data_IF_703246430793
#
_entry.id   IF_703246430793
#
_cell.length_a   1.000
_cell.length_b   1.000
_cell.length_c   1.000
_cell.angle_alpha   90.00
_cell.angle_beta   90.00
_cell.angle_gamma   90.00
#
_symmetry.space_group_name_H-M   'P 1'
#
loop_
_entity.id
_entity.type
_entity.pdbx_description
1 polymer ?
#
# COMPACT_ATOMS: atom_id res chain seq x y z
N UNK A 1 -2.42 12.09 6.02
CA UNK A 1 -1.15 10.79 5.32
C UNK A 1 -0.57 10.31 6.38
N UNK A 2 0.37 9.32 5.89
CA UNK A 2 1.53 8.59 6.36
C UNK A 2 2.87 8.97 6.08
N UNK A 3 4.05 8.46 7.00
CA UNK A 3 5.50 9.35 7.39
C UNK A 3 5.83 8.04 6.40
N UNK A 4 5.17 6.95 6.14
CA UNK A 4 6.11 5.68 5.66
C UNK A 4 6.55 5.53 3.67
N UNK A 5 7.58 4.94 3.52
CA UNK A 5 8.18 4.67 2.11
C UNK A 5 7.44 4.42 1.45
N UNK A 6 6.99 5.21 0.00
CA UNK A 6 6.38 4.58 -0.75
C UNK A 6 7.28 5.68 -2.26
N UNK A 7 6.95 4.79 -3.15
CA UNK A 7 7.45 5.64 -4.59
C UNK A 7 6.58 6.36 -5.12
N UNK A 8 6.48 7.15 -6.00
CA UNK A 8 5.38 7.89 -6.66
C UNK A 8 4.52 6.56 -7.33
N UNK A 9 2.86 6.84 -6.79
CA UNK A 9 2.05 6.00 -7.80
C UNK A 9 1.79 4.18 -7.35
N UNK A 10 2.65 4.05 -6.18
CA UNK A 10 3.54 2.80 -6.09
C UNK A 10 2.63 1.63 -5.41
N UNK A 11 2.16 0.42 -5.85
CA UNK A 11 1.02 -0.31 -5.11
C UNK A 11 1.88 -0.65 -3.58
N UNK A 12 2.81 -0.30 -3.15
CA UNK A 12 2.93 -0.11 -1.75
C UNK A 12 3.34 1.16 -0.86
N UNK A 13 2.58 1.07 0.01
CA UNK A 13 2.61 1.90 0.54
C UNK A 13 2.95 1.32 2.19
N UNK A 14 4.58 1.55 2.15
CA UNK A 14 5.49 0.88 3.93
C UNK A 14 5.60 1.50 4.68
N UNK A 15 4.46 1.90 5.82
CA UNK A 15 4.22 2.74 6.90
C UNK A 15 4.27 2.11 8.39
N UNK A 16 4.64 2.80 9.26
CA UNK A 16 4.20 2.67 10.67
C UNK A 16 2.79 2.10 11.12
N UNK A 17 2.21 1.42 11.70
CA UNK A 17 1.30 1.71 11.72
C UNK A 17 0.99 1.78 13.52
N UNK A 18 0.50 2.89 13.89
CA UNK A 18 -0.11 3.24 15.97
C UNK A 18 -0.32 1.91 16.65
N UNK A 19 -1.65 0.94 16.20
CA UNK A 19 -2.25 0.13 16.40
C UNK A 19 -3.39 0.51 17.15
N UNK A 20 -3.74 1.63 17.03
CA UNK A 20 -5.06 2.61 17.67
C UNK A 20 -6.14 2.47 16.42
N UNK A 21 -7.28 2.07 16.57
CA UNK A 21 -8.68 2.63 15.78
C UNK A 21 -8.71 3.77 16.19
N UNK A 22 -9.37 4.78 15.03
CA UNK A 22 -10.23 5.87 15.08
C UNK A 22 -10.25 6.83 13.57
N UNK A 23 -10.82 7.48 13.77
CA UNK A 23 -11.09 8.51 12.43
C UNK A 23 -9.76 9.18 11.79
N UNK A 24 -9.48 9.75 12.74
CA UNK A 24 -7.91 10.10 12.49
C UNK A 24 -6.70 9.33 11.92
N UNK A 25 -6.98 8.02 12.28
CA UNK A 25 -6.19 6.94 11.95
C UNK A 25 -5.76 6.09 10.84
N UNK A 26 -6.89 6.55 10.03
CA UNK A 26 -7.21 5.84 8.68
C UNK A 26 -6.13 5.23 8.19
N UNK A 27 -5.23 6.33 8.04
CA UNK A 27 -3.84 6.22 7.51
C UNK A 27 -2.65 5.07 8.30
N UNK A 28 -3.10 4.22 9.41
CA UNK A 28 -1.78 3.70 10.04
C UNK A 28 -1.62 4.32 10.99
N UNK A 29 -1.20 5.84 10.97
CA UNK A 29 0.11 6.56 11.82
C UNK A 29 -0.92 8.44 12.51
N UNK A 30 -0.62 8.06 13.15
CA UNK A 30 -1.53 9.54 13.87
C UNK A 30 -0.31 10.20 14.89
N UNK A 31 0.31 11.33 14.41
CA UNK A 31 1.25 11.78 14.95
C UNK A 31 1.14 11.94 16.49
N UNK A 32 0.05 12.52 17.25
CA UNK A 32 0.01 12.68 18.52
C UNK A 32 0.43 11.25 19.52
N UNK A 33 0.10 10.15 18.66
CA UNK A 33 0.33 8.46 19.22
C UNK A 33 2.01 8.31 19.55
N UNK A 34 2.16 7.22 20.80
CA UNK A 34 3.72 6.99 21.13
C UNK A 34 3.84 5.48 20.75
N UNK A 35 2.79 4.96 19.91
CA UNK A 35 2.95 3.63 19.98
C UNK A 35 2.97 3.26 18.57
N UNK A 36 4.48 2.24 18.14
CA UNK A 36 4.11 1.10 16.93
C UNK A 36 3.86 -0.02 17.18
N UNK A 37 2.53 -0.74 16.76
CA UNK A 37 2.62 -2.24 16.66
C UNK A 37 2.74 -2.95 15.41
N UNK A 38 3.32 -2.39 14.54
CA UNK A 38 3.87 -3.34 13.28
C UNK A 38 3.59 -1.97 12.01
N UNK A 39 4.68 -2.74 11.09
CA UNK A 39 4.84 -1.72 9.81
C UNK A 39 4.27 -2.29 8.23
N UNK A 40 2.90 -2.08 7.77
CA UNK A 40 2.27 -2.69 6.84
C UNK A 40 2.43 -2.10 5.57
N UNK A 41 2.49 -2.87 4.33
CA UNK A 41 2.90 -2.37 3.50
C UNK A 41 1.46 -1.92 2.37
N UNK A 42 0.25 -1.90 2.90
CA UNK A 42 -1.16 -1.03 1.81
C UNK A 42 -1.42 0.03 3.16
N UNK A 43 -1.70 0.82 2.74
CA UNK A 43 -2.26 1.80 3.50
C UNK A 43 -3.48 3.43 2.08
N UNK A 44 -4.04 3.68 2.96
CA UNK A 44 -5.34 4.58 2.46
C UNK A 44 -4.61 5.62 3.61
N UNK A 45 -4.65 7.24 2.24
CA UNK A 45 -4.55 8.11 2.61
C UNK A 45 -5.32 9.45 2.78
N UNK A 46 -5.66 10.04 3.84
CA UNK A 46 -6.56 11.52 4.28
C UNK A 46 -7.34 10.63 5.64
N UNK A 47 -8.72 11.22 5.64
CA UNK A 47 -9.74 10.78 6.70
C UNK A 47 -10.63 10.12 6.61
N UNK A 48 -11.17 9.29 7.50
CA UNK A 48 -12.33 8.64 7.10
C UNK A 48 -12.64 7.59 7.06
N UNK A 49 -12.83 6.13 6.17
CA UNK A 49 -12.50 4.87 6.23
C UNK A 49 -11.46 3.89 6.54
N UNK A 50 -11.35 3.68 7.40
CA UNK A 50 -9.92 2.80 7.64
C UNK A 50 -9.86 1.42 7.08
N UNK A 51 -9.33 1.03 6.54
CA UNK A 51 -8.87 -0.03 5.31
C UNK A 51 -7.40 -0.68 5.11
N UNK A 52 -7.52 -1.60 4.55
CA UNK A 52 -6.14 -2.08 4.21
C UNK A 52 -5.22 -2.45 5.35
N UNK A 53 -4.04 -1.71 5.54
CA UNK A 53 -3.31 -2.89 6.59
C UNK A 53 -2.60 -4.13 6.31
N UNK A 54 -2.30 -4.44 5.42
CA UNK A 54 -1.91 -5.71 4.77
C UNK A 54 -0.70 -6.12 5.07
N UNK A 55 -0.05 -6.84 5.56
CA UNK A 55 1.11 -7.61 5.82
C UNK A 55 1.91 -6.59 6.21
N UNK A 56 1.29 -6.73 7.71
CA UNK A 56 1.72 -6.39 8.81
C UNK A 56 2.94 -6.70 9.26
N UNK A 57 5.00 -6.22 9.62
CA UNK A 57 5.47 -6.96 10.29
C UNK A 57 6.17 -6.10 11.53
N UNK A 58 6.02 -7.11 12.55
CA UNK A 58 6.60 -6.34 13.62
C UNK A 58 8.19 -7.13 14.48
N UNK A 59 9.00 -6.63 14.20
CA UNK A 59 10.53 -6.59 14.94
C UNK A 59 10.52 -6.60 16.59
N UNK A 60 11.12 -7.77 17.40
CA UNK A 60 10.70 -7.67 18.77
C UNK A 60 12.39 -7.85 19.38
N UNK A 61 12.84 -7.72 20.39
CA UNK A 61 13.59 -8.43 21.14
C UNK A 61 12.90 -9.84 22.68
N UNK A 62 13.27 -10.86 22.83
CA UNK A 62 12.37 -11.09 24.35
C UNK A 62 13.26 -10.61 25.33
N UNK A 63 12.40 -10.15 26.24
CA UNK A 63 11.40 -10.41 26.53
C UNK A 63 10.02 -9.31 25.83
N UNK A 64 8.95 -9.78 25.09
CA UNK A 64 8.40 -8.40 24.13
C UNK A 64 7.28 -8.10 24.77
N UNK A 65 6.43 -7.25 24.53
CA UNK A 65 5.68 -6.35 25.31
C UNK A 65 4.07 -6.93 24.57
N UNK A 66 3.49 -7.04 24.84
CA UNK A 66 1.86 -7.72 24.40
C UNK A 66 0.81 -6.72 24.99
N UNK A 67 -0.29 -6.27 24.42
CA UNK A 67 -1.35 -5.68 25.41
C UNK A 67 -2.84 -6.39 24.53
N UNK A 68 -3.70 -5.75 25.12
CA UNK A 68 -5.02 -6.57 24.65
C UNK A 68 -5.36 -6.13 23.43
N UNK A 69 -6.08 -6.51 22.73
CA UNK A 69 -6.68 -5.57 21.13
C UNK A 69 -7.05 -4.86 21.49
N UNK A 70 -7.03 -3.64 20.14
CA UNK A 70 -6.47 -3.79 19.40
C UNK A 70 -4.92 -4.09 18.89
N UNK A 71 -4.42 -3.17 20.03
CA UNK A 71 -2.57 -3.19 19.95
C UNK A 71 -1.96 -3.91 19.94
N UNK A 72 -1.97 -5.04 20.48
CA UNK A 72 -1.18 -6.38 20.50
C UNK A 72 -0.13 -6.20 20.69
N UNK A 73 1.02 -6.18 20.05
CA UNK A 73 2.45 -6.75 20.34
C UNK A 73 2.72 -5.36 19.41
N UNK A 74 3.77 -4.60 20.73
CA UNK A 74 3.95 -2.82 20.38
C UNK A 74 5.25 -2.60 20.58
N UNK A 75 5.45 -1.46 20.32
CA UNK A 75 6.59 -0.75 20.92
C UNK A 75 6.53 0.93 21.02
N UNK A 76 6.93 1.41 21.93
CA UNK A 76 7.48 2.94 22.11
C UNK A 76 8.18 3.25 21.23
N UNK A 77 8.05 4.55 20.89
CA UNK A 77 8.79 5.65 20.05
C UNK A 77 8.67 6.95 20.35
N UNK A 78 9.45 7.99 20.08
CA UNK A 78 8.88 9.64 20.24
C UNK A 78 10.04 9.77 19.12
N UNK A 79 9.50 10.89 18.77
CA UNK A 79 9.48 11.59 17.50
C UNK A 79 10.70 12.51 16.68
N UNK A 80 11.60 12.23 18.66
CA UNK A 80 13.14 12.68 18.04
C UNK A 80 13.77 11.43 17.61
N UNK A 81 13.30 10.48 17.78
CA UNK A 81 14.28 9.06 16.96
C UNK A 81 13.68 8.47 15.64
N UNK A 82 13.08 9.39 15.10
CA UNK A 82 12.18 9.19 14.00
C UNK A 82 12.55 10.31 12.72
N UNK A 83 12.57 9.88 12.13
CA UNK A 83 13.12 10.84 10.20
C UNK A 83 12.15 10.17 9.61
N UNK A 84 11.48 10.54 8.18
CA UNK A 84 11.03 10.47 7.22
C UNK A 84 11.26 11.37 6.33
N UNK A 85 11.34 10.88 4.89
CA UNK A 85 11.38 11.96 3.75
C UNK A 85 10.79 10.95 2.91
N UNK A 86 10.98 11.65 1.20
CA UNK A 86 9.99 11.16 -0.05
C UNK A 86 11.08 9.42 -0.28
N UNK A 87 10.02 8.50 -0.18
CA UNK A 87 10.62 7.15 -0.30
C UNK A 87 11.19 6.49 1.04
N UNK A 88 11.53 7.39 1.92
CA UNK A 88 11.79 6.88 3.51
C UNK A 88 11.37 7.02 4.69
N UNK A 89 11.56 6.14 5.71
CA UNK A 89 11.27 6.54 6.95
C UNK A 89 12.36 5.33 7.49
N UNK A 90 12.19 6.03 9.00
CA UNK A 90 13.30 5.18 9.85
C UNK A 90 12.55 5.42 11.02
N UNK A 91 12.76 5.02 12.56
CA UNK A 91 12.14 5.16 13.71
C UNK A 91 13.01 4.05 14.75
N UNK A 92 13.19 3.96 15.91
CA UNK A 92 13.95 3.66 17.33
C UNK A 92 12.37 3.18 17.85
N UNK A 93 12.33 1.88 17.47
CA UNK A 93 11.86 0.79 18.60
C UNK A 93 12.27 0.75 20.81
N UNK A 94 11.99 1.85 21.13
CA UNK A 94 12.62 1.98 22.58
C UNK A 94 12.45 0.46 22.98
N UNK A 95 11.64 -0.23 23.02
CA UNK A 95 11.09 -1.08 24.37
C UNK A 95 12.19 -2.30 24.24
N UNK A 96 12.70 -2.06 22.40
CA UNK A 96 13.41 -3.37 21.57
C UNK A 96 15.16 -3.36 21.21
N UNK A 97 14.90 -1.36 21.77
CA UNK A 97 16.49 -1.28 20.73
C UNK A 97 16.48 -1.19 19.36
N UNK A 98 15.70 -1.00 18.51
CA UNK A 98 15.57 -1.90 17.32
C UNK A 98 15.51 -0.60 16.63
N UNK A 99 16.18 -0.28 15.66
CA UNK A 99 16.13 0.71 14.33
C UNK A 99 15.24 -0.17 13.00
N UNK A 100 14.54 0.63 12.70
CA UNK A 100 13.93 0.15 12.02
C UNK A 100 13.70 1.45 10.67
N UNK A 101 14.05 0.74 9.46
CA UNK A 101 14.25 1.71 8.44
C UNK A 101 13.65 1.16 7.39
N UNK A 102 12.84 1.50 6.63
CA UNK A 102 11.78 1.00 5.47
C UNK A 102 12.32 2.31 4.30
N UNK A 103 12.00 1.45 3.15
CA UNK A 103 12.09 1.97 1.57
C UNK A 103 11.02 1.04 0.75
N UNK A 104 10.67 1.43 -1.06
CA UNK A 104 10.18 0.54 -1.29
C UNK A 104 10.33 0.77 -3.02
N UNK A 105 10.22 -0.33 -3.23
CA UNK A 105 9.82 0.04 -5.01
C UNK A 105 8.37 0.00 -5.45
N UNK A 106 8.04 -0.13 -6.66
CA UNK A 106 6.52 -0.01 -7.18
C UNK A 106 5.72 -1.08 -5.91
N UNK A 107 6.25 -2.60 -6.43
CA UNK A 107 5.49 -3.47 -5.83
C UNK A 107 6.24 -4.20 -4.44
N UNK A 108 7.19 -3.63 -4.10
CA UNK A 108 7.96 -4.12 -2.81
C UNK A 108 8.81 -3.24 -1.61
N UNK A 109 8.16 -3.62 -0.65
CA UNK A 109 8.75 -3.01 0.45
C UNK A 109 9.92 -3.56 1.04
N UNK A 110 10.46 -2.74 1.38
CA UNK A 110 12.29 -2.96 1.91
C UNK A 110 12.57 -2.29 3.07
N UNK A 111 12.85 -3.69 4.47
CA UNK A 111 12.39 -3.42 5.79
C UNK A 111 13.75 -4.04 6.81
N UNK A 112 14.70 -3.01 7.03
CA UNK A 112 15.88 -2.82 7.38
C UNK A 112 15.62 -2.88 8.91
N UNK A 113 16.12 -4.30 9.42
CA UNK A 113 15.91 -4.25 10.99
C UNK A 113 17.93 -4.35 11.70
N UNK A 114 17.84 -3.10 12.57
CA UNK A 114 19.06 -3.21 13.30
C UNK A 114 19.26 -3.73 14.66
N UNK A 115 19.48 -4.57 14.99
CA UNK A 115 19.20 -5.44 16.34
C UNK A 115 20.25 -5.36 17.30
N UNK A 116 20.20 -5.34 18.29
CA UNK A 116 21.14 -5.65 19.48
C UNK A 116 21.36 -6.86 19.95
N UNK A 117 22.19 -7.69 19.99
CA UNK A 117 22.61 -8.54 20.65
C UNK A 117 21.44 -9.30 21.30
N UNK A 118 20.66 -10.55 21.15
CA UNK A 118 19.19 -10.62 21.39
C UNK A 118 18.67 -12.00 21.10
N UNK A 119 18.16 -12.43 21.75
CA UNK A 119 17.41 -13.44 20.92
C UNK A 119 15.78 -12.26 20.24
N UNK A 120 15.79 -12.51 19.17
CA UNK A 120 14.68 -11.58 18.27
C UNK A 120 13.97 -12.52 17.39
N UNK A 121 12.60 -11.82 17.28
CA UNK A 121 11.82 -12.19 16.55
C UNK A 121 11.00 -11.06 15.76
N UNK A 122 10.77 -11.68 14.34
CA UNK A 122 10.04 -10.47 13.61
C UNK A 122 8.75 -11.51 13.48
N UNK A 123 7.63 -10.50 14.03
CA UNK A 123 5.97 -11.48 14.21
C UNK A 123 5.41 -10.58 12.35
N UNK A 124 4.86 -11.42 11.95
CA UNK A 124 3.70 -11.36 10.78
C UNK A 124 2.53 -11.53 10.89
N UNK A 125 1.70 -10.60 11.08
CA UNK A 125 0.43 -10.21 11.42
C UNK A 125 -0.45 -10.09 10.51
N UNK A 126 -1.56 -11.00 10.06
CA UNK A 126 -2.27 -11.09 8.99
C UNK A 126 -3.47 -11.11 9.38
N UNK A 127 -3.88 -10.75 10.88
CA UNK A 127 -5.50 -10.38 11.44
C UNK A 127 -5.27 -9.33 11.83
N UNK A 128 -4.61 -8.51 11.50
CA UNK A 128 -4.40 -7.13 11.81
C UNK A 128 -5.65 -6.14 10.82
N UNK A 129 -6.39 -5.10 11.53
CA UNK A 129 -7.42 -4.82 10.70
C UNK A 129 -7.74 -3.48 11.26
N UNK A 130 -7.88 -1.93 11.07
CA UNK A 130 -7.66 -0.70 11.41
C UNK A 130 -9.29 -0.63 12.20
N UNK A 131 -10.04 -0.41 11.16
CA UNK A 131 -11.39 -0.39 11.79
C UNK A 131 -12.94 -0.75 11.35
N UNK A 132 -12.89 -0.70 9.97
CA UNK A 132 -14.29 -1.43 9.46
C UNK A 132 -13.97 -2.99 8.74
N UNK A 133 -12.65 -2.91 8.38
CA UNK A 133 -11.88 -4.17 7.62
C UNK A 133 -11.83 -5.48 8.55
N UNK A 134 -11.82 -6.51 8.13
CA UNK A 134 -11.44 -7.57 9.06
C UNK A 134 -11.06 -8.49 7.92
N UNK A 135 -10.36 -9.84 8.40
CA UNK A 135 -9.56 -10.31 7.40
C UNK A 135 -10.53 -11.94 7.58
N UNK A 136 -10.98 -12.31 6.30
CA UNK A 136 -11.94 -13.35 5.60
C UNK A 136 -11.04 -14.42 5.95
N UNK A 137 -9.77 -14.23 5.29
CA UNK A 137 -9.06 -15.66 5.19
C UNK A 137 -7.75 -15.00 4.97
N UNK A 138 -6.42 -15.65 5.37
CA UNK A 138 -5.57 -16.18 5.22
C UNK A 138 -4.64 -17.15 4.60
N UNK A 139 -3.41 -17.38 4.65
CA UNK A 139 -2.04 -17.99 4.46
C UNK A 139 -0.91 -17.85 4.76
N UNK A 140 -0.08 -18.31 5.13
CA UNK A 140 1.14 -18.52 5.56
C UNK A 140 1.87 -19.70 5.13
N UNK A 141 2.71 -19.81 3.99
CA UNK A 141 3.27 -21.13 3.66
C UNK A 141 5.25 -20.68 3.80
N UNK A 142 5.62 -21.73 4.63
CA UNK A 142 6.98 -20.93 4.83
C UNK A 142 7.46 -22.32 3.59
N UNK A 143 8.41 -21.72 2.61
CA UNK A 143 9.04 -21.85 1.30
C UNK A 143 10.23 -22.98 1.75
N UNK A 144 11.02 -21.61 2.78
CA UNK A 144 12.49 -21.99 2.84
C UNK A 144 12.84 -21.23 4.58
N UNK A 145 14.03 -21.90 4.84
CA UNK A 145 14.02 -20.57 6.16
C UNK A 145 14.42 -19.94 5.84
N UNK A 146 14.62 -18.96 4.63
CA UNK A 146 14.68 -17.27 4.08
C UNK A 146 13.17 -17.03 3.62
N UNK A 147 12.50 -17.68 2.98
CA UNK A 147 11.56 -17.33 2.49
C UNK A 147 10.18 -17.98 2.80
N UNK A 148 8.99 -16.95 3.05
CA UNK A 148 8.03 -17.25 2.94
C UNK A 148 6.78 -16.51 2.41
N UNK A 149 5.40 -17.08 1.83
CA UNK A 149 4.78 -16.44 0.82
C UNK A 149 3.15 -17.00 1.38
N UNK A 150 2.49 -16.25 0.75
CA UNK A 150 0.85 -16.36 1.48
C UNK A 150 -0.33 -15.03 1.21
N UNK A 151 -1.20 -15.22 1.54
CA UNK A 151 -2.37 -13.80 1.13
C UNK A 151 -3.00 -13.71 2.13
N UNK A 152 -3.64 -12.34 2.47
CA UNK A 152 -4.39 -11.77 3.50
C UNK A 152 -6.37 -11.38 2.65
N UNK A 153 -6.90 -12.29 2.58
CA UNK A 153 -8.44 -11.87 1.76
C UNK A 153 -9.08 -10.75 2.99
N UNK A 154 -9.42 -9.92 2.79
CA UNK A 154 -10.36 -8.91 3.75
C UNK A 154 -11.12 -8.47 3.37
N UNK A 155 -11.86 -7.70 4.27
CA UNK A 155 -13.54 -7.12 3.37
C UNK A 155 -13.46 -6.13 4.57
N UNK A 156 -13.63 -4.92 4.02
CA UNK A 156 -13.92 -3.81 4.15
C UNK A 156 -14.88 -2.98 3.68
N UNK A 157 -14.15 -1.70 3.22
CA UNK A 157 -15.00 -0.53 2.27
C UNK A 157 -15.24 -1.48 1.06
N UNK A 158 -14.04 -2.36 0.77
CA UNK A 158 -13.97 -2.44 -0.47
C UNK A 158 -14.93 -4.52 -0.43
N UNK A 159 -16.17 -4.93 -0.82
CA UNK A 159 -15.90 -6.18 -0.16
C UNK A 159 -15.19 -7.00 0.01
N UNK A 160 -14.32 -7.55 -0.73
CA UNK A 160 -13.48 -7.97 -0.99
C UNK A 160 -11.88 -7.96 -1.45
N UNK A 161 -11.08 -7.55 -0.86
CA UNK A 161 -9.50 -7.60 -0.94
C UNK A 161 -8.70 -8.74 -1.54
N UNK A 162 -7.78 -8.76 -1.99
CA UNK A 162 -6.49 -9.61 -2.59
C UNK A 162 -5.67 -9.29 -2.05
N UNK A 163 -4.67 -9.34 -1.15
CA UNK A 163 -3.69 -9.16 -0.98
C UNK A 163 -2.43 -10.21 -0.88
N UNK A 164 -1.98 -10.89 -2.36
CA UNK A 164 -0.95 -12.01 -1.96
C UNK A 164 0.74 -11.38 -1.69
N UNK A 165 1.11 -11.85 -1.12
CA UNK A 165 2.98 -11.68 -0.80
C UNK A 165 3.83 -13.37 -0.94
N UNK A 166 5.33 -12.61 -1.28
CA UNK A 166 6.19 -13.32 -0.96
C UNK A 166 7.37 -12.68 -0.06
N UNK A 167 7.67 -12.85 0.41
CA UNK A 167 8.84 -12.93 1.27
C UNK A 167 10.48 -13.14 1.99
N UNK A 168 11.21 -12.69 1.78
CA UNK A 168 12.83 -12.98 1.69
C UNK A 168 13.19 -12.10 3.00
N UNK A 169 13.77 -12.48 3.53
CA UNK A 169 14.97 -12.37 4.81
C UNK A 169 15.88 -12.70 4.72
N UNK A 170 16.63 -11.81 4.73
CA UNK A 170 18.54 -11.75 4.59
C UNK A 170 18.88 -12.65 5.43
N UNK A 171 18.69 -13.17 6.15
CA UNK A 171 19.21 -14.27 7.17
C UNK A 171 18.04 -15.56 7.43
N UNK A 172 18.57 -16.56 7.38
CA UNK A 172 17.65 -18.01 7.96
C UNK A 172 17.22 -17.89 9.13
N UNK A 173 15.69 -17.94 9.84
CA UNK A 173 15.16 -18.05 10.86
C UNK A 173 15.90 -19.41 11.77
N UNK A 174 15.76 -19.32 12.43
CA UNK A 174 16.21 -20.81 13.45
C UNK A 174 14.82 -21.43 13.84
N UNK A 175 13.59 -20.93 13.92
CA UNK A 175 12.02 -21.36 14.10
C UNK A 175 11.49 -20.37 13.53
N UNK A 176 10.23 -21.14 13.06
CA UNK A 176 8.96 -20.77 13.06
C UNK A 176 7.67 -21.06 13.41
N UNK A 177 6.53 -20.27 14.40
CA UNK A 177 5.71 -20.30 15.39
C UNK A 177 4.64 -20.22 14.55
N UNK A 178 3.53 -20.62 13.80
CA UNK A 178 2.42 -20.38 13.65
C UNK A 178 0.87 -20.47 14.73
N UNK A 179 -0.02 -19.36 15.23
CA UNK A 179 -1.04 -19.75 15.14
C UNK A 179 -2.06 -19.52 13.98
N UNK A 180 -2.63 -20.97 14.15
CA UNK A 180 -3.16 -21.39 13.34
C UNK A 180 -4.61 -21.35 13.99
N UNK A 181 -4.73 -20.65 15.03
CA UNK A 181 -6.01 -20.94 15.39
C UNK A 181 -7.06 -19.76 15.75
N UNK A 182 -6.23 -18.37 15.11
CA UNK A 182 -6.85 -17.43 15.47
C UNK A 182 -8.32 -17.16 13.92
N UNK A 183 -9.46 -17.11 14.88
CA UNK A 183 -10.76 -17.05 14.52
C UNK A 183 -10.97 -15.63 14.49
N UNK A 184 -11.30 -14.60 13.29
CA UNK A 184 -11.25 -13.69 13.94
C UNK A 184 -13.18 -12.92 13.69
N UNK A 185 -13.69 -12.76 14.55
CA UNK A 185 -15.40 -12.76 14.67
C UNK A 185 -16.03 -11.05 14.31
N UNK A 186 -16.55 -10.61 13.76
CA UNK A 186 -17.40 -9.36 13.92
C UNK A 186 -18.53 -9.19 14.21
N UNK A 187 -19.21 -8.23 14.53
CA UNK A 187 -20.39 -7.88 15.23
C UNK A 187 -21.66 -8.48 14.57
N UNK A 188 -21.42 -9.08 13.55
CA UNK A 188 -22.92 -9.70 12.49
C UNK A 188 -22.39 -11.21 11.92
N UNK A 189 -21.75 -11.84 13.16
CA UNK A 189 -21.84 -13.20 12.54
C UNK A 189 -20.58 -13.58 11.26
N UNK A 190 -19.63 -12.78 10.50
CA UNK A 190 -18.61 -13.34 10.23
C UNK A 190 -17.84 -13.72 10.75
N UNK A 191 -17.16 -15.32 10.51
CA UNK A 191 -16.03 -15.43 10.68
C UNK A 191 -15.05 -15.70 9.58
N UNK A 192 -13.96 -15.60 10.33
CA UNK A 192 -12.47 -15.25 8.94
C UNK A 192 -11.67 -16.16 9.77
N UNK A 193 -10.89 -16.82 9.06
CA UNK A 193 -9.28 -17.17 9.46
C UNK A 193 -8.05 -15.97 9.28
N UNK A 194 -7.70 -16.08 10.07
CA UNK A 194 -6.32 -15.16 10.01
C UNK A 194 -4.98 -15.63 11.24
N UNK A 195 -3.84 -15.49 10.29
CA UNK A 195 -3.08 -16.29 11.11
C UNK A 195 -2.11 -14.99 11.67
N UNK A 196 -1.13 -15.27 12.67
CA UNK A 196 -0.02 -14.84 12.86
C UNK A 196 1.34 -15.70 12.94
N UNK A 197 2.26 -15.46 12.38
CA UNK A 197 3.16 -15.87 12.24
C UNK A 197 4.67 -15.17 13.30
N UNK A 198 5.28 -16.06 13.92
CA UNK A 198 6.57 -15.74 15.12
C UNK A 198 8.34 -16.07 13.94
N UNK A 199 8.73 -15.52 13.50
CA UNK A 199 10.16 -16.03 12.49
C UNK A 199 11.32 -15.36 14.13
N UNK A 200 12.33 -16.86 14.59
CA UNK A 200 12.86 -16.54 14.89
C UNK A 200 14.58 -16.27 14.85
N UNK A 201 15.15 -15.50 15.42
CA UNK A 201 16.68 -14.96 14.99
C UNK A 201 17.28 -15.07 16.25
N UNK A 202 18.71 -15.72 16.01
CA UNK A 202 19.97 -15.19 17.55
C UNK A 202 20.59 -13.99 16.44
N UNK A 203 20.84 -12.76 17.39
CA UNK A 203 21.19 -11.54 16.21
C UNK A 203 22.73 -11.06 17.25
N UNK A 204 23.25 -10.62 16.47
CA UNK A 204 24.31 -10.13 17.62
C UNK A 204 24.59 -8.51 17.28
N UNK A 205 25.18 -7.78 18.11
CA UNK A 205 25.04 -6.70 18.42
C UNK A 205 25.21 -5.75 17.17
N UNK A 206 24.50 -4.78 17.03
CA UNK A 206 24.09 -3.98 15.34
C UNK A 206 24.20 -4.96 13.96
N UNK A 207 23.93 -6.18 14.63
CA UNK A 207 23.18 -7.13 13.86
C UNK A 207 21.72 -6.40 12.39
N UNK A 208 22.52 -6.45 11.10
CA UNK A 208 21.33 -5.96 10.41
C UNK A 208 20.15 -7.39 9.68
N UNK A 209 18.93 -7.13 9.72
CA UNK A 209 18.20 -7.98 9.03
C UNK A 209 17.30 -7.86 8.20
N UNK A 210 17.58 -7.81 7.01
CA UNK A 210 16.15 -7.42 5.58
C UNK A 210 15.15 -8.00 5.85
N UNK A 211 13.92 -7.39 5.24
CA UNK A 211 12.61 -8.26 5.13
C UNK A 211 11.96 -7.72 4.07
N UNK A 212 12.40 -8.25 3.22
CA UNK A 212 11.82 -7.86 1.63
C UNK A 212 10.35 -8.45 1.05
N UNK A 213 9.44 -7.78 0.92
CA UNK A 213 8.23 -8.62 0.37
C UNK A 213 7.87 -7.75 -0.95
N UNK A 214 7.61 -8.33 -1.35
CA UNK A 214 6.54 -8.51 -2.62
C UNK A 214 5.41 -8.51 -2.72
N UNK A 215 4.43 -7.71 -3.15
CA UNK A 215 2.75 -7.75 -2.90
C UNK A 215 2.27 -7.96 -4.78
N UNK A 216 0.93 -8.55 -4.67
CA UNK A 216 0.35 -8.58 -5.65
C UNK A 216 -1.18 -8.45 -5.12
N UNK A 217 -1.54 -7.98 -6.48
CA UNK A 217 -3.46 -8.50 -6.12
C UNK A 217 -3.93 -9.29 -6.83
N UNK A 218 -2.95 -10.24 -7.41
CA UNK A 218 -3.56 -11.73 -8.52
C UNK A 218 -3.33 -12.81 -7.49
N UNK A 219 -1.52 -13.07 -7.32
CA UNK A 219 -1.54 -14.79 -6.62
C UNK A 219 -0.33 -14.79 -5.88
N UNK A 220 0.20 -15.37 -4.95
CA UNK A 220 0.80 -15.84 -4.79
C UNK A 220 2.40 -15.64 -5.51
N UNK A 221 2.55 -16.53 -6.59
CA UNK A 221 3.25 -16.20 -7.81
C UNK A 221 3.15 -15.13 -8.29
N UNK A 222 2.61 -14.19 -8.53
CA UNK A 222 2.54 -13.04 -8.92
C UNK A 222 3.67 -11.95 -7.83
N UNK A 223 3.31 -11.81 -6.47
CA UNK A 223 4.02 -11.49 -5.56
C UNK A 223 5.55 -12.20 -5.81
N UNK A 224 5.38 -13.28 -5.76
CA UNK A 224 7.20 -13.72 -5.91
C UNK A 224 7.67 -12.80 -7.26
N UNK A 225 6.67 -12.92 -8.57
CA UNK A 225 7.27 -12.43 -9.89
C UNK A 225 8.02 -10.81 -9.34
N UNK A 226 7.18 -10.11 -8.56
CA UNK A 226 7.49 -8.66 -8.32
C UNK A 226 8.41 -8.54 -7.55
N UNK A 227 8.44 -9.67 -6.87
CA UNK A 227 9.79 -9.39 -5.59
C UNK A 227 11.16 -9.78 -6.22
N UNK A 228 11.09 -10.53 -7.50
CA UNK A 228 12.30 -11.37 -8.54
C UNK A 228 12.85 -9.97 -9.17
N UNK A 229 11.77 -9.30 -9.76
CA UNK A 229 11.72 -8.01 -10.75
C UNK A 229 12.40 -7.05 -10.24
N UNK A 230 11.84 -6.98 -9.28
CA UNK A 230 11.86 -5.33 -8.73
C UNK A 230 12.95 -5.10 -6.95
N UNK A 231 13.22 -6.14 -6.46
CA UNK A 231 14.04 -6.33 -5.83
C UNK A 231 14.71 -7.57 -5.02
N UNK A 232 15.49 -7.80 -6.19
CA UNK A 232 16.47 -9.36 -6.81
C UNK A 232 17.81 -9.31 -5.66
N UNK A 233 17.97 -8.11 -4.39
CA UNK A 233 19.24 -7.77 -4.27
C UNK A 233 18.79 -7.78 -2.66
N UNK A 234 19.83 -7.95 -1.70
CA UNK A 234 19.45 -7.43 -0.18
C UNK A 234 20.36 -6.72 -0.19
N UNK A 235 20.18 -5.11 -0.47
CA UNK A 235 20.67 -4.24 -0.35
C UNK A 235 20.14 -3.34 -0.37
N UNK A 236 19.68 -2.68 1.04
CA UNK A 236 18.70 -1.76 1.45
C UNK A 236 19.31 -0.28 0.92
N UNK A 237 20.18 0.64 1.21
CA UNK A 237 21.05 1.51 0.37
C UNK A 237 20.53 1.87 -0.95
N UNK A 238 20.91 0.60 -1.69
CA UNK A 238 20.02 0.51 -3.47
C UNK A 238 19.24 1.21 -4.07
N UNK A 239 18.25 0.23 -2.85
CA UNK A 239 16.95 0.44 -2.86
C UNK A 239 16.16 2.02 -2.27
N UNK A 240 17.08 2.42 -0.99
CA UNK A 240 16.75 3.69 -0.64
C UNK A 240 16.75 4.74 -1.68
N UNK A 241 18.22 5.10 -2.15
CA UNK A 241 18.66 5.93 -3.56
C UNK A 241 17.73 5.79 -4.56
N UNK A 242 16.97 4.32 -5.17
CA UNK A 242 16.75 4.72 -5.89
C UNK A 242 15.32 5.55 -5.90
N UNK A 243 14.71 4.70 -4.82
CA UNK A 243 13.09 5.59 -4.52
C UNK A 243 13.59 7.25 -4.66
N UNK A 244 14.50 7.60 -3.83
CA UNK A 244 14.77 9.38 -3.86
C UNK A 244 15.20 9.64 -4.90
N UNK A 245 15.86 8.79 -6.00
CA UNK A 245 16.20 9.44 -7.35
C UNK A 245 14.98 9.56 -8.08
N UNK A 246 13.91 8.18 -8.08
CA UNK A 246 12.31 8.14 -8.45
C UNK A 246 11.67 9.52 -8.21
N UNK A 247 11.38 10.21 -6.62
CA UNK A 247 11.08 10.93 -6.44
C UNK A 247 11.03 12.43 -6.73
N UNK A 248 12.71 12.98 -6.66
CA UNK A 248 13.49 13.80 -6.81
C UNK A 248 13.42 14.28 -8.94
N UNK A 249 12.74 13.07 -9.49
CA UNK A 249 12.72 13.23 -10.50
C UNK A 249 11.01 13.54 -11.31
N UNK A 250 10.02 12.87 -10.16
CA UNK A 250 8.89 13.35 -10.08
C UNK A 250 8.55 14.83 -9.95
N UNK A 251 9.03 15.25 -8.85
CA UNK A 251 9.00 16.76 -8.06
C UNK A 251 9.60 17.80 -8.59
N UNK A 252 10.70 17.22 -9.42
CA UNK A 252 11.14 18.03 -10.30
C UNK A 252 10.91 18.30 -11.49
N UNK A 253 9.62 18.20 -12.54
CA UNK A 253 8.73 18.32 -13.50
C UNK A 253 8.43 19.64 -13.21
N UNK A 254 8.23 20.47 -11.99
CA UNK A 254 7.56 21.73 -11.14
C UNK A 254 8.46 22.04 -10.43
N UNK A 255 9.30 23.38 -11.37
CA UNK A 255 10.41 23.74 -10.49
C UNK A 255 9.71 25.23 -10.00
N UNK A 256 9.40 25.50 -8.55
CA UNK A 256 9.16 26.74 -7.99
C UNK A 256 10.57 27.17 -7.56
N UNK A 257 10.21 29.12 -7.12
CA UNK A 257 11.16 29.41 -6.17
C UNK A 257 10.43 30.72 -5.57
N UNK A 258 10.19 30.85 -4.21
CA UNK A 258 10.34 31.51 -3.24
C UNK A 258 11.17 32.33 -2.71
N UNK A 259 10.97 33.44 -1.92
CA UNK A 259 11.59 33.79 -0.92
C UNK A 259 11.64 33.34 0.50
N UNK A 260 10.02 32.99 0.69
CA UNK A 260 9.51 32.33 1.69
C UNK A 260 9.97 30.82 1.60
N UNK A 261 10.61 30.05 2.47
CA UNK A 261 11.09 28.80 2.40
C UNK A 261 9.90 27.82 3.04
N UNK A 262 8.67 28.43 3.78
CA UNK A 262 7.72 27.95 3.94
C UNK A 262 6.39 27.27 2.93
N UNK A 263 6.85 28.34 1.99
CA UNK A 263 6.25 28.18 0.68
C UNK A 263 6.56 27.15 -0.12
N UNK A 264 8.11 27.14 -0.33
CA UNK A 264 8.30 25.51 -0.89
C UNK A 264 8.07 24.82 -0.23
N UNK A 265 8.22 24.12 1.04
CA UNK A 265 8.04 23.41 1.43
C UNK A 265 6.50 22.78 1.13
N UNK A 266 5.37 23.73 1.54
CA UNK A 266 3.97 22.87 1.32
C UNK A 266 3.93 23.00 0.01
N UNK A 267 4.24 23.69 -1.03
CA UNK A 267 4.36 23.62 -2.71
C UNK A 267 4.77 22.21 -2.57
N UNK A 268 5.98 21.29 -2.19
CA UNK A 268 6.62 20.12 -2.50
C UNK A 268 5.97 19.37 -1.91
N UNK A 269 5.60 19.57 -0.63
CA UNK A 269 4.70 18.72 0.03
C UNK A 269 3.17 18.46 -0.24
N UNK A 270 2.44 19.08 -1.30
CA UNK A 270 1.46 19.11 -1.58
C UNK A 270 1.57 18.81 -3.21
N UNK A 271 2.79 18.52 -3.71
CA UNK A 271 2.71 17.58 -5.10
C UNK A 271 3.19 16.72 -4.87
N UNK A 272 4.06 16.02 -3.58
CA UNK A 272 4.03 14.99 -3.48
C UNK A 272 2.76 14.32 -2.93
N UNK A 273 1.87 14.94 -1.97
CA UNK A 273 0.66 14.13 -1.84
C UNK A 273 -0.40 14.03 -2.97
N UNK A 274 0.44 14.79 -3.85
CA UNK A 274 -1.06 14.30 -5.30
C UNK A 274 -0.46 13.01 -6.22
N UNK A 275 0.55 12.44 -5.87
CA UNK A 275 1.32 11.45 -6.05
C UNK A 275 1.35 10.14 -5.49
N UNK A 276 0.55 10.02 -4.64
CA UNK A 276 0.38 8.73 -3.57
C UNK A 276 -0.73 8.09 -3.51
N UNK A 277 -1.94 8.84 -4.22
CA UNK A 277 -2.73 7.88 -4.96
C UNK A 277 -3.14 8.61 -6.27
N UNK A 278 -3.54 7.73 -7.16
CA UNK A 278 -4.05 6.64 -7.44
C UNK A 278 -2.69 5.81 -7.42
N UNK A 279 -2.90 4.57 -7.52
CA UNK A 279 -1.80 3.38 -7.08
C UNK A 279 -1.39 2.60 -7.91
N UNK A 280 -0.71 1.70 -8.48
CA UNK A 280 -0.44 1.05 -9.56
C UNK A 280 -1.50 -0.65 -8.86
N UNK A 281 -1.79 -0.99 -9.33
CA UNK A 281 -2.48 -1.95 -9.40
C UNK A 281 -2.09 -3.35 -9.87
N UNK A 282 -1.89 -3.54 -11.06
CA UNK A 282 -0.95 -4.54 -11.70
C UNK A 282 0.52 -5.20 -11.48
N UNK A 283 0.70 -6.51 -11.61
CA UNK A 283 1.71 -6.97 -11.45
C UNK A 283 2.70 -6.90 -12.58
N UNK A 284 3.99 -7.08 -12.38
CA UNK A 284 5.12 -6.52 -13.76
C UNK A 284 4.84 -7.53 -14.39
N UNK A 285 4.15 -8.67 -14.53
CA UNK A 285 3.79 -8.81 -15.76
C UNK A 285 2.17 -8.59 -16.59
N UNK A 286 1.81 -7.54 -15.91
CA UNK A 286 0.53 -6.66 -16.24
C UNK A 286 -0.39 -7.57 -15.79
N UNK A 287 -0.28 -8.46 -15.29
CA UNK A 287 -1.87 -9.10 -14.75
C UNK A 287 -2.36 -8.05 -13.89
N UNK A 288 -3.92 -8.26 -13.14
CA UNK A 288 -3.95 -7.70 -12.44
C UNK A 288 -5.78 -8.14 -12.17
N UNK A 289 -6.47 -7.89 -10.99
CA UNK A 289 -8.09 -8.67 -10.74
C UNK A 289 -9.04 -7.41 -11.14
N UNK A 290 -9.87 -7.74 -12.05
CA UNK A 290 -10.59 -6.58 -12.46
C UNK A 290 -11.90 -6.66 -11.14
N UNK A 291 -13.02 -5.74 -11.46
CA UNK A 291 -14.24 -5.87 -10.79
C UNK A 291 -15.72 -6.88 -11.23
N UNK A 292 -15.19 -7.44 -12.15
CA UNK A 292 -15.52 -8.67 -12.46
C UNK A 292 -15.20 -9.98 -11.90
N UNK A 293 -14.17 -9.92 -11.00
CA UNK A 293 -13.60 -11.10 -10.09
C UNK A 293 -12.65 -12.00 -11.03
N UNK A 294 -12.48 -11.23 -12.18
CA UNK A 294 -11.61 -12.19 -13.03
C UNK A 294 -10.13 -11.80 -13.18
N UNK A 295 -8.88 -12.36 -13.59
CA UNK A 295 -7.60 -11.94 -13.61
C UNK A 295 -7.55 -11.61 -15.34
N UNK A 296 -7.29 -10.31 -15.45
CA UNK A 296 -7.16 -9.87 -16.76
C UNK A 296 -5.35 -9.21 -16.85
N UNK A 297 -5.19 -8.56 -17.74
CA UNK A 297 -3.63 -8.37 -18.34
C UNK A 297 -3.79 -7.25 -19.00
N UNK A 298 -2.78 -6.34 -18.69
CA UNK A 298 -2.60 -5.14 -18.58
C UNK A 298 -2.06 -4.96 -20.03
N UNK A 299 -2.04 -5.14 -21.19
CA UNK A 299 -1.16 -5.36 -22.45
C UNK A 299 -0.28 -4.00 -22.70
N UNK A 300 0.77 -3.40 -22.77
CA UNK A 300 0.98 -2.47 -23.09
C UNK A 300 0.95 -1.36 -21.83
N UNK A 301 0.18 -0.95 -21.24
CA UNK A 301 -0.57 0.49 -20.32
C UNK A 301 -0.41 -0.90 -18.73
N UNK A 302 -0.43 0.68 -17.93
CA UNK A 302 -0.61 0.26 -16.00
C UNK A 302 -1.78 0.35 -15.61
N UNK A 303 -2.32 -0.62 -14.88
CA UNK A 303 -3.47 -0.74 -14.44
C UNK A 303 -3.63 -0.31 -12.77
N UNK A 304 -4.52 0.60 -12.55
CA UNK A 304 -4.19 1.44 -11.43
C UNK A 304 -5.61 1.14 -10.23
N UNK A 305 -5.43 1.51 -8.98
CA UNK A 305 -6.27 1.43 -8.29
C UNK A 305 -6.66 2.72 -7.57
N UNK A 306 -7.58 2.87 -6.28
CA UNK A 306 -7.77 3.55 -5.35
C UNK A 306 -7.85 4.87 -5.67
N UNK A 307 -9.01 5.51 -6.43
CA UNK A 307 -9.05 6.36 -7.46
C UNK A 307 -10.47 6.82 -6.15
N UNK A 308 -10.25 8.11 -5.55
CA UNK A 308 -11.10 8.66 -5.34
C UNK A 308 -11.58 10.07 -6.15
N UNK A 309 -12.36 9.91 -7.09
CA UNK A 309 -12.69 10.55 -8.19
C UNK A 309 -12.91 11.97 -8.00
N UNK A 310 -14.12 11.83 -7.36
CA UNK A 310 -15.00 13.08 -6.58
C UNK A 310 -13.96 13.84 -5.88
N UNK A 311 -12.85 13.46 -5.53
CA UNK A 311 -12.06 14.36 -4.85
C UNK A 311 -11.05 14.97 -5.89
N UNK A 312 -10.20 14.41 -7.09
CA UNK A 312 -9.45 14.02 -7.49
C UNK A 312 -9.74 14.49 -9.25
N UNK A 313 -10.78 14.95 -9.39
CA UNK A 313 -11.37 15.26 -10.89
C UNK A 313 -10.55 16.47 -11.17
N UNK A 314 -10.97 17.46 -9.99
CA UNK A 314 -10.87 19.10 -9.93
C UNK A 314 -9.45 19.87 -10.30
N UNK A 315 -8.43 18.88 -9.74
CA UNK A 315 -7.36 19.21 -9.87
C UNK A 315 -6.00 18.37 -9.76
N UNK A 316 -6.16 16.93 -9.44
CA UNK A 316 -4.94 16.39 -9.51
C UNK A 316 -4.95 15.51 -10.84
N UNK A 317 -6.20 14.99 -11.45
CA UNK A 317 -6.32 14.37 -12.51
C UNK A 317 -5.97 15.70 -13.78
N UNK A 318 -6.63 16.56 -13.47
CA UNK A 318 -5.80 17.89 -14.61
C UNK A 318 -4.93 18.02 -14.77
N UNK A 319 -4.15 18.20 -13.19
CA UNK A 319 -2.38 18.27 -13.15
C UNK A 319 -1.60 17.18 -13.77
N UNK A 320 -2.06 15.73 -13.59
CA UNK A 320 -1.86 14.49 -13.90
C UNK A 320 -1.19 14.76 -16.20
N UNK A 321 -2.17 15.51 -16.55
CA UNK A 321 -2.23 15.68 -17.92
C UNK A 321 -0.89 16.81 -18.32
N UNK A 322 -0.41 17.13 -17.19
CA UNK A 322 0.75 17.70 -17.49
C UNK A 322 2.02 17.39 -17.22
N UNK A 323 1.45 16.83 -15.67
CA UNK A 323 3.47 16.47 -15.32
C UNK A 323 3.28 14.66 -15.43
N UNK A 324 1.89 14.32 -15.64
CA UNK A 324 2.30 12.53 -16.11
C UNK A 324 1.33 12.17 -17.08
N UNK A 325 1.44 12.63 -18.41
CA UNK A 325 0.40 12.23 -19.59
C UNK A 325 0.13 10.98 -19.72
N UNK A 326 1.43 10.29 -20.02
CA UNK A 326 1.77 8.80 -19.94
C UNK A 326 0.56 8.06 -18.94
N UNK A 327 0.51 8.42 -17.60
CA UNK A 327 0.22 8.25 -16.54
C UNK A 327 -1.68 8.28 -17.03
N UNK A 328 -1.63 9.39 -17.16
CA UNK A 328 -3.23 9.63 -17.32
C UNK A 328 -3.45 9.01 -18.59
N UNK A 329 -3.29 8.98 -19.43
CA UNK A 329 -3.50 8.10 -20.65
C UNK A 329 -3.55 6.33 -19.93
N UNK A 330 -3.05 5.99 -19.53
CA UNK A 330 -3.42 4.58 -18.76
C UNK A 330 -4.27 4.23 -17.51
N UNK A 331 -4.64 5.54 -16.72
CA UNK A 331 -5.64 5.84 -16.14
C UNK A 331 -6.70 5.50 -16.89
N UNK A 332 -6.94 6.37 -17.99
CA UNK A 332 -8.61 6.15 -18.62
C UNK A 332 -8.86 4.62 -19.49
N UNK A 333 -7.13 4.27 -20.00
CA UNK A 333 -7.53 3.08 -20.24
C UNK A 333 -8.15 2.13 -19.65
N UNK A 334 -7.12 1.91 -18.04
CA UNK A 334 -8.14 1.48 -16.92
C UNK A 334 -9.67 1.58 -16.66
N UNK A 335 -9.88 2.52 -16.66
CA UNK A 335 -11.46 2.89 -16.69
C UNK A 335 -12.83 2.86 -17.81
N UNK A 336 -11.85 2.47 -19.02
CA UNK A 336 -12.72 1.75 -20.07
C UNK A 336 -12.37 0.30 -19.78
N UNK A 337 -11.58 -0.37 -19.17
CA UNK A 337 -11.57 -1.69 -19.10
C UNK A 337 -12.48 -2.05 -17.78
N UNK A 338 -12.71 -1.11 -16.37
CA UNK A 338 -13.00 -0.95 -15.58
C UNK A 338 -14.77 -0.96 -16.01
N UNK A 339 -15.26 0.10 -17.04
CA UNK A 339 -16.70 -0.09 -17.72
C UNK A 339 -16.60 -1.56 -18.44
N UNK A 340 -15.72 -2.06 -19.32
CA UNK A 340 -16.01 -3.41 -19.40
C UNK A 340 -16.62 -4.36 -18.95
N UNK A 341 -15.80 -4.43 -17.63
CA UNK A 341 -15.88 -5.33 -16.71
C UNK A 341 -17.05 -5.22 -15.74
N UNK A 342 -17.52 -3.88 -15.48
CA UNK A 342 -18.33 -2.96 -14.21
C UNK A 342 -19.66 -2.82 -14.82
N UNK A 343 -20.02 -2.78 -16.02
CA UNK A 343 -20.90 -2.28 -17.00
C UNK A 343 -21.05 -0.60 -16.82
N UNK A 344 -19.77 0.22 -15.99
CA UNK A 344 -20.16 1.42 -15.70
C UNK A 344 -18.89 1.95 -15.69
N UNK A 345 -18.40 3.53 -15.17
CA UNK A 345 -17.07 4.19 -15.51
C UNK A 345 -16.61 3.92 -13.66
N UNK A 346 -15.65 4.07 -13.10
CA UNK A 346 -15.67 3.97 -11.73
C UNK A 346 -15.97 5.25 -11.19
N UNK A 347 -16.38 5.05 -10.12
CA UNK A 347 -16.89 6.02 -8.83
C UNK A 347 -16.01 6.43 -7.58
N UNK A 348 -15.39 4.79 -7.06
CA UNK A 348 -15.04 4.74 -6.15
C UNK A 348 -13.81 3.60 -6.47
N UNK A 349 -13.13 3.29 -7.30
CA UNK A 349 -12.52 2.04 -7.19
C UNK A 349 -11.50 1.24 -6.30
N UNK A 350 -11.50 0.54 -5.21
CA UNK A 350 -10.63 -0.10 -4.55
C UNK A 350 -10.37 -1.52 -4.70
N UNK A 351 -8.77 -1.83 -4.95
CA UNK A 351 -8.79 -3.19 -5.16
C UNK A 351 -8.84 -3.87 -5.70
N UNK A 352 -9.62 -3.94 -7.14
CA UNK A 352 -10.55 -4.22 -7.91
C UNK A 352 -11.67 -4.37 -7.83
N UNK A 353 -12.38 -3.55 -6.53
CA UNK A 353 -14.02 -3.35 -6.45
C UNK A 353 -14.21 -1.88 -6.98
N UNK A 354 -15.94 -1.88 -7.06
CA UNK A 354 -16.40 -0.56 -7.05
C UNK A 354 -16.55 -0.58 -5.81
N UNK A 355 -16.81 0.82 -4.93
CA UNK A 355 -17.22 0.57 -3.80
C UNK A 355 -18.52 1.33 -3.62
N UNK A 356 -19.38 2.34 -4.51
CA UNK A 356 -20.19 2.92 -4.83
C UNK A 356 -20.23 4.05 -3.72
N UNK A 357 -18.81 4.47 -3.13
CA UNK A 357 -19.29 5.76 -2.30
C UNK A 357 -19.10 7.15 -2.66
N UNK A 358 -19.46 7.66 -2.19
CA UNK A 358 -19.58 9.46 -2.86
C UNK A 358 -20.48 9.35 -3.55
N UNK A 359 -20.81 10.51 -4.50
CA UNK A 359 -21.67 10.91 -5.21
C UNK A 359 -21.05 10.93 -6.35
N UNK A 360 -21.78 11.19 -7.86
CA UNK A 360 -21.08 11.81 -8.98
C UNK A 360 -20.65 10.91 -10.04
N UNK A 361 -20.31 10.94 -11.39
CA UNK A 361 -19.86 10.26 -12.07
C UNK A 361 -18.42 11.11 -12.59
N UNK A 362 -17.80 11.21 -11.91
CA UNK A 362 -16.50 11.90 -11.96
C UNK A 362 -15.30 11.15 -13.08
N UNK A 363 -15.60 10.32 -13.55
CA UNK A 363 -14.36 9.79 -14.49
C UNK A 363 -15.05 10.31 -15.81
N UNK A 364 -15.83 10.96 -15.97
CA UNK A 364 -16.16 11.42 -17.16
C UNK A 364 -15.48 12.53 -17.37
N UNK A 365 -15.23 13.62 -16.44
CA UNK A 365 -14.26 15.06 -16.54
C UNK A 365 -13.43 14.81 -17.26
N UNK A 366 -12.29 13.18 -15.51
CA UNK A 366 -11.32 13.07 -16.23
C UNK A 366 -10.95 13.21 -17.50
N UNK A 367 -11.88 11.53 -18.11
CA UNK A 367 -11.49 11.66 -19.66
C UNK A 367 -11.80 12.73 -20.52
N UNK A 368 -12.69 13.31 -20.84
CA UNK A 368 -12.67 14.61 -21.47
C UNK A 368 -12.13 15.49 -21.49
N UNK A 369 -11.26 15.91 -20.19
CA UNK A 369 -10.63 16.98 -20.10
C UNK A 369 -9.17 16.52 -20.86
N UNK A 370 -8.80 15.31 -20.55
CA UNK A 370 -7.75 14.25 -21.16
C UNK A 370 -7.69 14.10 -22.65
N UNK A 371 -8.97 14.37 -22.97
CA UNK A 371 -8.97 14.35 -24.37
C UNK A 371 -8.93 15.56 -25.17
N UNK A 372 -9.74 16.30 -24.60
CA UNK A 372 -9.65 17.97 -24.79
C UNK A 372 -8.30 18.94 -25.17
N UNK A 373 -7.35 18.24 -24.18
CA UNK A 373 -5.76 18.01 -24.04
C UNK A 373 -5.06 17.53 -25.19
N UNK A 374 -5.28 16.71 -25.59
CA UNK A 374 -4.84 15.80 -26.66
C UNK A 374 -4.68 14.56 -26.05
N UNK A 375 -4.55 14.22 -25.04
CA UNK A 375 -4.02 12.92 -24.87
C UNK A 375 -5.14 11.40 -25.19
N UNK A 376 -4.80 11.16 -26.06
CA UNK A 376 -5.93 10.22 -26.80
C UNK A 376 -5.55 9.18 -27.59
N UNK A 377 -4.14 8.69 -26.34
CA UNK A 377 -3.82 7.10 -27.02
C UNK A 377 -4.91 5.80 -26.22
N UNK A 378 -6.05 6.12 -26.52
CA UNK A 378 -7.13 5.66 -25.95
C UNK A 378 -8.24 5.58 -27.32
N UNK A 379 -9.28 4.67 -26.91
CA UNK A 379 -10.59 4.38 -27.74
C UNK A 379 -11.61 5.28 -27.65
N UNK A 380 -11.63 6.87 -27.90
CA UNK A 380 -12.58 7.87 -27.85
C UNK A 380 -14.12 7.16 -27.76
N UNK A 381 -14.21 6.24 -29.24
CA UNK A 381 -15.94 5.95 -28.93
C UNK A 381 -16.36 5.43 -28.07
N UNK A 382 -15.34 4.59 -27.55
CA UNK A 382 -15.18 3.75 -26.66
C UNK A 382 -15.99 4.13 -25.15
N UNK A 383 -15.32 5.54 -24.93
CA UNK A 383 -14.94 6.46 -23.70
C UNK A 383 -16.34 7.39 -24.12
N UNK A 384 -16.66 7.50 -25.38
CA UNK A 384 -17.98 8.07 -25.02
C UNK A 384 -19.16 6.94 -24.98
N UNK A 385 -19.18 5.65 -25.68
CA UNK A 385 -20.19 4.96 -25.29
C UNK A 385 -19.75 4.50 -23.71
N UNK A 386 -19.04 4.42 -23.06
CA UNK A 386 -19.17 4.57 -21.41
C UNK A 386 -19.49 5.47 -20.83
N UNK A 387 -19.36 6.86 -20.96
CA UNK A 387 -19.69 7.92 -20.02
C UNK A 387 -21.73 8.30 -20.82
N UNK A 388 -21.77 8.02 -22.04
CA UNK A 388 -22.99 7.74 -21.87
C UNK A 388 -24.09 6.69 -20.94
N UNK A 389 -23.46 5.49 -21.07
CA UNK A 389 -23.81 4.54 -20.01
C UNK A 389 -23.76 5.09 -19.15
N UNK A 390 -22.68 5.04 -17.98
CA UNK A 390 -22.78 5.23 -16.54
C UNK A 390 -23.82 6.75 -16.54
N UNK A 391 -23.95 7.74 -17.04
CA UNK A 391 -24.54 9.12 -17.29
C UNK A 391 -26.44 8.14 -16.87
N UNK A 392 -26.36 7.48 -17.54
CA UNK A 392 -27.98 6.92 -18.30
C UNK A 392 -28.28 5.62 -16.44
N UNK A 393 -27.22 5.13 -16.06
CA UNK A 393 -27.56 4.18 -14.87
C UNK A 393 -28.59 4.78 -13.96
N UNK A 394 -29.32 3.93 -13.90
CA UNK A 394 -30.63 4.09 -12.42
C UNK A 394 -30.51 3.34 -11.35
N UNK A 395 -29.39 2.65 -11.23
CA UNK A 395 -28.70 2.13 -9.97
C UNK A 395 -27.61 3.29 -9.36
N UNK A 396 -26.94 4.08 -9.80
CA UNK A 396 -26.42 5.25 -9.05
C UNK A 396 -27.15 5.87 -8.00
N UNK A 397 -27.04 5.02 -6.71
CA UNK A 397 -27.60 5.85 -5.36
C UNK A 397 -26.63 7.45 -5.17
#
# INVERSE_FOLDING_TARGET
TYPGAQVPFGMVQLSPDNGLPGWDRISGYFYPDTTIAGFSHTHLSGTGAGDLYDISFMPVTRPYKEAPAPLGIYSTFSHNDEAASAGYYRVLLKDYNINVELTATERCGIQRYTFPEAEASVFLNLKKAMNWDFTLDSKIEVVDSTTIRGYRLSQGWSPLQHVYFETRFSKPFVACHMDTTSIVTKEKGWIGTAYVARFDFNTKKDEEILVTTGISGVSMEGAGKNLRAEAPKDDFDYYQAQASANWNRQLSKIEVKSRNTDDMVKFYTALYHSMIAPTIYSDVDGSYYGPDQQIHKADGWTNYSTFSLWDTYRASHPLFTYTEPERANDMIKGFLKFYEQNGALPLWNLYGWETNMMIGYHAVPVIVDAYLKGIGDFNAEKALEACIATANRDDYR
#
